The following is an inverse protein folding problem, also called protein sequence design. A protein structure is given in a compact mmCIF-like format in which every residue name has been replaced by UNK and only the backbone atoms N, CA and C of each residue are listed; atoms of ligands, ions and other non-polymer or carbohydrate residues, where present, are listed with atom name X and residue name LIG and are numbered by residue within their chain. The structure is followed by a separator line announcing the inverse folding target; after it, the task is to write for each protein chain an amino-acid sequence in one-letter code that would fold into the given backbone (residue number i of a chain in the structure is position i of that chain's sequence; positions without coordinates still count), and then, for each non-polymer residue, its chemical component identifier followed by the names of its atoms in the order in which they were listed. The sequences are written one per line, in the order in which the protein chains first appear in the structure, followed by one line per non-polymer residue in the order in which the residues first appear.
data_IF_012962822694
#
_entry.id   IF_012962822694
#
_cell.length_a   1.000
_cell.length_b   1.000
_cell.length_c   1.000
_cell.angle_alpha   90.00
_cell.angle_beta   90.00
_cell.angle_gamma   90.00
#
_symmetry.space_group_name_H-M   'P 1'
#
loop_
_entity.id
_entity.type
_entity.pdbx_description
1 polymer ?
#
# COMPACT_ATOMS: atom_id res chain seq x y z
N UNK A 1 -8.94 4.51 17.46
CA UNK A 1 -8.34 5.76 18.50
C UNK A 1 -8.57 7.46 17.93
N UNK A 2 -9.31 8.17 18.41
CA UNK A 2 -9.49 9.47 17.61
C UNK A 2 -8.09 10.74 18.41
N UNK A 3 -7.04 11.00 17.52
CA UNK A 3 -6.41 11.93 18.25
C UNK A 3 -7.66 12.93 18.18
N UNK A 4 -8.09 13.58 19.39
CA UNK A 4 -8.09 14.70 20.25
C UNK A 4 -7.48 15.82 20.48
N UNK A 5 -7.37 16.37 19.36
CA UNK A 5 -6.57 17.99 19.97
C UNK A 5 -7.45 18.55 20.53
N UNK A 6 -7.58 18.77 21.55
CA UNK A 6 -7.77 20.14 22.94
C UNK A 6 -7.47 21.00 22.63
N UNK A 7 -7.59 21.85 22.00
CA UNK A 7 -7.22 23.25 22.17
C UNK A 7 -7.85 23.98 23.02
N UNK A 8 -6.95 24.59 23.93
CA UNK A 8 -6.93 25.91 25.14
C UNK A 8 -6.33 26.51 24.94
N UNK A 9 -7.35 28.15 24.85
CA UNK A 9 -6.98 29.20 24.94
C UNK A 9 -6.74 29.76 25.85
N UNK A 10 -5.68 30.68 26.30
CA UNK A 10 -5.49 31.26 27.16
C UNK A 10 -5.25 32.62 27.01
N UNK A 11 -5.86 33.58 27.37
CA UNK A 11 -5.36 34.93 27.28
C UNK A 11 -4.94 35.64 28.68
N UNK A 12 -3.74 36.21 28.46
CA UNK A 12 -2.51 37.06 29.86
C UNK A 12 -2.66 38.31 29.32
N UNK A 13 -2.66 38.92 29.79
CA UNK A 13 -2.58 40.42 30.20
C UNK A 13 -1.42 40.95 30.31
N UNK A 14 -0.90 41.97 29.55
CA UNK A 14 0.59 42.03 30.14
C UNK A 14 0.70 43.54 30.84
N UNK A 15 1.56 43.60 31.36
CA UNK A 15 2.06 44.73 32.03
C UNK A 15 1.49 46.23 31.61
N UNK A 16 1.78 46.22 29.89
CA UNK A 16 1.13 47.45 29.48
C UNK A 16 0.00 47.29 29.38
N UNK A 17 -1.21 46.11 29.44
CA UNK A 17 -2.40 46.27 29.32
C UNK A 17 -3.30 45.13 28.16
N UNK A 18 -2.20 45.09 27.03
CA UNK A 18 -2.45 44.50 25.96
C UNK A 18 -2.72 43.03 26.29
N UNK A 19 -3.60 42.42 25.73
CA UNK A 19 -4.18 41.14 25.96
C UNK A 19 -3.81 40.01 24.81
N UNK A 20 -2.79 38.91 25.12
CA UNK A 20 -2.42 38.48 24.08
C UNK A 20 -2.78 36.84 24.52
N UNK A 21 -3.75 36.19 23.48
CA UNK A 21 -4.13 35.36 23.50
C UNK A 21 -3.38 34.06 22.86
N UNK A 22 -3.21 33.09 23.67
CA UNK A 22 -2.27 32.36 23.15
C UNK A 22 -3.20 30.89 23.18
N UNK A 23 -2.87 30.05 22.00
CA UNK A 23 -3.87 28.71 21.57
C UNK A 23 -3.06 27.54 21.77
N UNK A 24 -2.94 26.98 23.01
CA UNK A 24 -2.31 25.93 23.54
C UNK A 24 -3.05 24.71 22.53
N UNK A 25 -2.55 23.64 21.86
CA UNK A 25 -2.63 22.70 21.50
C UNK A 25 -2.07 21.10 21.87
N UNK A 26 -3.21 20.69 22.55
CA UNK A 26 -2.26 18.61 23.18
C UNK A 26 -2.62 18.08 22.70
N UNK A 27 -1.78 17.51 21.77
CA UNK A 27 -2.30 15.64 21.64
C UNK A 27 -2.06 14.46 22.45
N UNK A 28 -3.52 14.09 22.36
CA UNK A 28 -3.47 12.97 23.46
C UNK A 28 -3.26 11.80 23.00
N UNK A 29 -2.20 10.76 23.95
CA UNK A 29 -1.74 9.57 23.78
C UNK A 29 -1.93 8.85 25.00
N UNK A 30 -3.02 7.41 24.94
CA UNK A 30 -2.79 6.24 25.66
C UNK A 30 -1.88 5.36 25.76
N UNK A 31 -1.49 5.36 26.89
CA UNK A 31 -0.24 4.14 26.91
C UNK A 31 -0.87 2.88 28.42
N UNK A 32 -1.00 1.77 27.70
CA UNK A 32 -1.52 0.97 28.79
C UNK A 32 -0.19 0.30 29.06
N UNK A 33 -0.33 0.49 31.10
CA UNK A 33 1.01 -0.34 30.89
C UNK A 33 0.62 -0.89 32.73
N UNK A 34 1.60 -1.68 33.35
CA UNK A 34 1.02 -2.48 34.31
C UNK A 34 1.40 -1.34 35.98
N UNK A 35 0.62 -0.94 36.46
CA UNK A 35 0.84 -0.33 37.46
C UNK A 35 1.95 -1.10 38.26
N UNK A 36 2.72 -0.41 38.88
CA UNK A 36 3.79 -0.55 39.70
C UNK A 36 4.13 0.95 40.76
N UNK A 37 4.90 0.74 41.65
CA UNK A 37 5.05 1.60 42.87
C UNK A 37 5.88 2.82 42.20
N UNK A 38 5.90 4.31 41.98
CA UNK A 38 6.80 5.49 41.90
C UNK A 38 6.59 5.50 40.47
N UNK A 39 5.68 4.66 39.37
CA UNK A 39 5.25 4.99 38.09
C UNK A 39 5.02 6.44 37.58
N UNK A 40 3.83 7.04 38.52
CA UNK A 40 3.83 8.12 37.98
C UNK A 40 4.90 9.51 38.18
N UNK A 41 5.94 9.26 39.51
CA UNK A 41 6.68 9.91 39.73
C UNK A 41 8.24 9.89 37.72
N UNK A 42 8.17 8.80 37.53
CA UNK A 42 8.90 8.31 36.57
C UNK A 42 8.18 8.95 35.32
N UNK A 43 7.21 9.31 34.92
CA UNK A 43 6.53 9.49 34.00
C UNK A 43 6.46 10.95 33.97
N UNK A 44 6.53 12.01 35.36
CA UNK A 44 6.26 13.18 35.39
C UNK A 44 7.66 13.42 35.02
N UNK A 45 9.05 12.97 35.38
CA UNK A 45 10.64 13.03 35.17
C UNK A 45 10.72 12.62 34.17
N UNK A 46 10.09 12.47 33.21
CA UNK A 46 10.53 11.92 31.69
C UNK A 46 9.00 11.60 30.91
N UNK A 47 8.50 12.76 30.94
CA UNK A 47 7.19 12.76 29.97
C UNK A 47 7.51 12.56 28.52
N UNK A 48 8.49 13.18 27.47
CA UNK A 48 8.87 12.92 26.30
C UNK A 48 8.91 11.12 26.12
N UNK A 49 9.78 10.58 26.94
CA UNK A 49 9.81 9.14 26.81
C UNK A 49 8.71 8.22 26.70
N UNK A 50 7.85 8.84 28.00
CA UNK A 50 6.96 8.03 27.79
C UNK A 50 5.86 8.03 26.68
N UNK A 51 5.99 9.44 26.15
CA UNK A 51 4.89 10.03 24.75
C UNK A 51 5.34 9.16 23.68
N UNK A 52 6.77 8.86 23.84
CA UNK A 52 7.28 7.54 22.26
C UNK A 52 6.77 6.74 22.82
N UNK A 53 7.02 5.74 23.64
CA UNK A 53 6.61 4.62 24.13
C UNK A 53 4.96 4.73 23.67
N UNK A 54 3.99 5.22 24.20
CA UNK A 54 2.73 5.58 23.64
C UNK A 54 2.46 5.40 22.32
N UNK A 55 3.33 6.59 21.39
CA UNK A 55 3.53 6.36 20.14
C UNK A 55 3.55 5.01 19.33
N UNK A 56 4.67 4.26 20.04
CA UNK A 56 5.10 3.40 19.28
C UNK A 56 4.22 2.38 19.41
N UNK A 57 3.51 2.19 20.82
CA UNK A 57 2.41 1.28 20.79
C UNK A 57 1.26 1.38 19.73
N UNK A 58 0.86 2.93 20.07
CA UNK A 58 -0.17 2.78 18.83
C UNK A 58 -0.12 2.45 17.60
N UNK A 59 1.44 2.57 17.02
CA UNK A 59 1.45 2.09 15.68
C UNK A 59 2.01 0.52 15.52
N UNK A 60 2.15 0.15 16.59
CA UNK A 60 2.23 -1.59 16.41
C UNK A 60 0.86 -2.08 16.52
N UNK A 61 -0.44 -1.33 17.38
CA UNK A 61 -1.42 -1.93 17.43
C UNK A 61 -2.13 -1.78 15.69
N UNK A 62 -1.77 -0.45 14.89
CA UNK A 62 -2.59 -0.20 13.76
C UNK A 62 -1.83 -1.08 12.71
N UNK A 63 -0.52 -0.94 12.54
CA UNK A 63 0.33 -1.12 11.59
C UNK A 63 -0.21 -2.45 10.99
N UNK A 64 -0.51 -4.22 11.64
CA UNK A 64 -0.94 -4.90 11.08
C UNK A 64 -2.47 -4.38 10.37
N UNK A 65 -3.20 -3.84 10.74
CA UNK A 65 -4.86 -3.66 9.86
C UNK A 65 -4.42 -2.81 8.79
N UNK A 66 -3.34 -1.65 8.49
CA UNK A 66 -2.68 -1.04 7.31
C UNK A 66 -2.05 -2.15 6.53
N UNK A 67 -1.28 -3.39 7.31
CA UNK A 67 -0.64 -4.05 5.66
C UNK A 67 -1.80 -4.80 5.50
N UNK A 68 -2.30 -5.47 5.95
CA UNK A 68 -4.05 -6.60 5.58
C UNK A 68 -4.54 -4.92 4.52
N UNK A 69 -5.05 -3.91 4.63
CA UNK A 69 -5.89 -2.97 4.08
C UNK A 69 -4.41 -2.82 2.57
N UNK A 70 -3.24 -2.97 2.58
CA UNK A 70 -2.43 -2.46 1.84
C UNK A 70 -2.46 -4.17 0.88
N UNK A 71 -2.02 -5.35 1.59
CA UNK A 71 -2.32 -6.73 0.99
C UNK A 71 -3.85 -6.83 0.01
N UNK A 72 -4.86 -6.36 0.51
CA UNK A 72 -6.08 -6.61 -0.20
C UNK A 72 -6.50 -6.05 -1.00
N UNK A 73 -5.90 -4.35 -1.28
CA UNK A 73 -5.77 -3.83 -2.62
C UNK A 73 -5.04 -4.00 -3.62
N UNK A 74 -3.52 -4.87 -3.11
CA UNK A 74 -2.86 -5.89 -3.84
C UNK A 74 -3.26 -6.28 -4.56
N UNK A 75 -4.27 -7.50 -4.53
CA UNK A 75 -4.68 -8.11 -4.76
C UNK A 75 -5.90 -8.42 -5.69
N UNK A 76 -6.86 -7.36 -4.99
CA UNK A 76 -7.53 -6.52 -5.69
C UNK A 76 -7.15 -6.19 -7.36
N UNK A 77 -6.08 -5.37 -7.16
CA UNK A 77 -5.73 -4.69 -8.20
C UNK A 77 -5.41 -5.79 -9.22
N UNK A 78 -3.95 -6.90 -8.80
CA UNK A 78 -3.74 -8.04 -9.39
C UNK A 78 -5.21 -8.65 -10.62
N UNK A 79 -6.17 -9.33 -9.69
CA UNK A 79 -7.14 -9.73 -10.04
C UNK A 79 -7.89 -8.99 -10.84
N UNK A 80 -8.68 -7.63 -10.61
CA UNK A 80 -8.68 -7.09 -11.92
C UNK A 80 -8.18 -6.75 -13.02
N UNK A 81 -6.86 -6.99 -13.37
CA UNK A 81 -6.31 -7.71 -14.62
C UNK A 81 -5.82 -6.40 -15.46
N UNK A 82 -5.79 -6.67 -16.91
CA UNK A 82 -5.34 -5.58 -17.03
C UNK A 82 -5.35 -5.67 -19.03
N UNK A 83 -5.68 -4.41 -19.53
CA UNK A 83 -5.68 -4.22 -20.78
C UNK A 83 -4.91 -4.86 -21.77
N UNK A 84 -4.91 -5.57 -23.08
CA UNK A 84 -3.50 -5.90 -23.40
C UNK A 84 -4.13 -5.53 -25.35
N UNK A 85 -3.42 -4.79 -26.05
CA UNK A 85 -3.85 -4.70 -27.45
C UNK A 85 -2.90 -6.49 -27.99
N UNK A 86 -3.88 -6.85 -29.25
CA UNK A 86 -4.05 -7.50 -29.63
C UNK A 86 -3.14 -7.45 -31.08
N UNK A 87 -2.72 -8.67 -32.13
CA UNK A 87 -2.38 -8.64 -33.19
C UNK A 87 -3.35 -7.84 -34.21
N UNK A 88 -4.63 -8.31 -34.04
CA UNK A 88 -5.49 -7.61 -35.10
C UNK A 88 -5.63 -6.05 -34.67
N UNK A 89 -4.89 -5.63 -33.57
CA UNK A 89 -5.36 -3.94 -33.31
C UNK A 89 -6.01 -3.69 -32.09
N UNK A 90 -7.18 -4.66 -31.67
CA UNK A 90 -8.19 -4.57 -30.80
C UNK A 90 -7.22 -4.56 -29.65
N UNK A 91 -8.10 -3.52 -28.96
CA UNK A 91 -7.62 -3.77 -27.14
C UNK A 91 -8.54 -4.97 -26.51
N UNK A 92 -8.17 -5.60 -25.47
CA UNK A 92 -9.48 -6.34 -24.82
C UNK A 92 -9.28 -6.45 -23.29
N UNK A 93 -9.57 -6.75 -22.46
CA UNK A 93 -9.40 -6.55 -20.83
C UNK A 93 -9.18 -8.29 -20.42
N UNK A 94 -8.29 -8.25 -19.81
CA UNK A 94 -8.00 -9.45 -19.37
C UNK A 94 -8.06 -9.85 -17.69
N UNK A 95 -8.91 -10.46 -16.83
CA UNK A 95 -8.74 -10.53 -15.78
C UNK A 95 -7.71 -11.69 -15.26
N UNK A 96 -7.63 -11.22 -13.85
CA UNK A 96 -6.28 -12.60 -13.50
C UNK A 96 -6.47 -13.02 -11.97
N UNK A 97 -7.41 -13.42 -12.18
CA UNK A 97 -8.39 -14.78 -10.77
C UNK A 97 -7.49 -15.25 -10.82
N UNK A 98 -7.14 -16.27 -9.74
CA UNK A 98 -6.27 -17.67 -10.26
C UNK A 98 -6.52 -18.62 -10.59
N UNK A 99 -8.09 -18.75 -11.13
CA UNK A 99 -8.41 -19.17 -12.42
C UNK A 99 -7.76 -19.19 -13.62
N UNK A 100 -7.45 -17.96 -14.08
CA UNK A 100 -7.44 -17.20 -15.15
C UNK A 100 -6.11 -17.07 -15.22
N UNK A 101 -5.30 -16.75 -14.07
CA UNK A 101 -3.79 -17.26 -14.18
C UNK A 101 -3.31 -18.39 -14.67
N UNK A 102 -3.82 -19.51 -14.23
CA UNK A 102 -3.57 -21.27 -14.37
C UNK A 102 -4.22 -21.51 -15.65
N UNK A 103 -5.14 -20.67 -16.28
CA UNK A 103 -5.73 -21.27 -17.34
C UNK A 103 -4.62 -20.46 -18.74
N UNK A 104 -4.32 -19.41 -18.16
CA UNK A 104 -3.06 -18.19 -19.35
C UNK A 104 -1.66 -19.16 -19.46
N UNK A 105 -1.07 -19.80 -18.08
CA UNK A 105 -0.36 -20.51 -18.31
C UNK A 105 -0.15 -21.73 -19.13
N UNK A 106 -1.37 -22.26 -18.83
CA UNK A 106 -1.47 -23.82 -19.79
C UNK A 106 -1.78 -23.02 -21.65
N UNK A 107 -2.39 -22.00 -21.82
CA UNK A 107 -2.53 -21.72 -22.67
C UNK A 107 -0.92 -21.59 -23.52
N UNK A 108 -0.09 -20.54 -22.68
CA UNK A 108 1.50 -20.31 -22.82
C UNK A 108 1.82 -21.60 -23.05
N UNK A 109 2.25 -22.65 -22.74
CA UNK A 109 2.95 -24.05 -22.68
C UNK A 109 2.30 -24.65 -23.81
N UNK A 110 1.06 -24.55 -24.15
CA UNK A 110 0.50 -25.15 -25.42
C UNK A 110 1.19 -24.43 -26.58
N UNK A 111 1.40 -22.98 -26.38
CA UNK A 111 1.79 -22.29 -27.93
C UNK A 111 3.28 -22.46 -27.39
N UNK A 112 4.33 -22.51 -26.35
CA UNK A 112 5.69 -23.00 -26.56
C UNK A 112 5.76 -24.23 -27.11
N UNK A 113 4.94 -24.86 -26.90
CA UNK A 113 4.70 -26.33 -27.37
C UNK A 113 4.80 -26.48 -29.04
N UNK A 114 4.41 -25.50 -29.86
CA UNK A 114 4.15 -25.40 -31.23
C UNK A 114 2.75 -24.99 -31.31
N UNK A 115 1.52 -25.04 -30.60
CA UNK A 115 0.55 -24.80 -31.04
C UNK A 115 0.47 -23.43 -31.50
N UNK A 116 -0.21 -23.30 -32.81
CA UNK A 116 -0.43 -22.23 -33.73
C UNK A 116 -1.51 -21.11 -32.71
N UNK A 117 -1.96 -21.20 -31.74
CA UNK A 117 -3.34 -21.04 -30.99
C UNK A 117 -4.23 -21.46 -30.12
N UNK A 118 -4.55 -21.11 -28.93
CA UNK A 118 -5.08 -21.96 -27.91
C UNK A 118 -6.70 -21.14 -27.75
N UNK A 119 -7.60 -21.77 -26.93
CA UNK A 119 -8.91 -21.18 -27.04
C UNK A 119 -8.93 -20.35 -25.73
N UNK A 120 -9.21 -19.40 -25.39
CA UNK A 120 -9.09 -18.35 -24.96
C UNK A 120 -10.16 -17.58 -24.99
N UNK A 121 -10.51 -16.28 -23.36
CA UNK A 121 -11.45 -15.33 -23.71
C UNK A 121 -10.82 -14.01 -22.73
N UNK A 122 -11.54 -12.93 -23.41
CA UNK A 122 -11.67 -11.81 -22.59
C UNK A 122 -12.69 -11.27 -21.82
N UNK A 123 -12.90 -10.91 -21.03
CA UNK A 123 -13.42 -10.36 -20.01
C UNK A 123 -15.15 -10.16 -20.81
N UNK A 124 -15.99 -10.86 -20.35
CA UNK A 124 -16.81 -10.64 -21.10
C UNK A 124 -17.53 -11.13 -22.59
N UNK A 125 -16.96 -11.35 -23.09
CA UNK A 125 -16.17 -12.46 -24.17
C UNK A 125 -16.48 -14.14 -24.31
N UNK A 126 -16.76 -14.82 -25.22
CA UNK A 126 -17.24 -15.98 -25.37
C UNK A 126 -15.68 -16.62 -25.87
N UNK A 127 -15.49 -17.50 -25.26
CA UNK A 127 -14.43 -18.43 -25.69
C UNK A 127 -14.24 -18.66 -27.26
N UNK A 128 -12.95 -18.42 -27.72
CA UNK A 128 -12.43 -18.38 -29.13
C UNK A 128 -10.82 -18.37 -29.16
N UNK A 129 -10.59 -19.50 -30.26
CA UNK A 129 -8.74 -19.44 -30.67
C UNK A 129 -8.07 -17.95 -30.84
N UNK A 130 -7.24 -17.58 -29.68
CA UNK A 130 -6.01 -16.69 -30.04
C UNK A 130 -5.15 -17.02 -30.14
N UNK A 131 -4.67 -16.73 -31.12
CA UNK A 131 -3.59 -16.83 -32.04
C UNK A 131 -2.31 -16.88 -30.84
N UNK A 132 -1.03 -17.77 -31.46
CA UNK A 132 0.44 -17.81 -30.62
C UNK A 132 0.77 -16.36 -30.11
N UNK A 133 0.85 -15.44 -31.03
CA UNK A 133 1.42 -13.99 -30.78
C UNK A 133 -0.32 -13.64 -29.85
N UNK A 134 -1.44 -13.47 -29.27
CA UNK A 134 -1.92 -13.26 -28.97
C UNK A 134 -2.19 -13.57 -27.34
N UNK A 135 -1.62 -14.92 -27.39
CA UNK A 135 -1.78 -15.66 -25.96
C UNK A 135 -0.36 -14.81 -25.51
N UNK A 136 0.79 -14.89 -26.21
CA UNK A 136 2.07 -14.21 -26.04
C UNK A 136 1.73 -12.74 -25.64
N UNK A 137 1.14 -11.85 -25.98
CA UNK A 137 1.21 -10.94 -25.34
C UNK A 137 0.00 -10.52 -23.84
N UNK A 138 -0.87 -11.32 -23.83
CA UNK A 138 -1.59 -11.27 -22.81
C UNK A 138 -0.84 -12.17 -21.65
N UNK A 139 0.35 -12.58 -22.10
CA UNK A 139 1.15 -13.40 -21.17
C UNK A 139 1.86 -12.72 -20.27
N UNK A 140 2.45 -11.87 -21.38
CA UNK A 140 3.94 -10.74 -21.02
C UNK A 140 2.67 -9.86 -20.44
N UNK A 141 1.56 -8.76 -20.68
CA UNK A 141 1.07 -8.13 -20.07
C UNK A 141 0.21 -8.58 -18.81
N UNK A 142 0.34 -9.95 -18.20
CA UNK A 142 -0.06 -10.34 -16.90
C UNK A 142 1.05 -10.41 -16.13
N UNK A 143 2.26 -11.14 -16.77
CA UNK A 143 3.54 -11.02 -15.90
C UNK A 143 3.87 -9.73 -15.73
N UNK A 144 3.34 -8.53 -16.18
CA UNK A 144 4.27 -7.05 -16.36
C UNK A 144 3.20 -6.50 -15.07
N UNK A 145 1.75 -6.80 -15.51
CA UNK A 145 0.65 -6.50 -14.38
C UNK A 145 1.09 -6.42 -12.82
N UNK A 146 0.93 -8.15 -12.60
CA UNK A 146 1.54 -8.62 -11.33
C UNK A 146 2.80 -8.59 -10.95
N UNK A 147 3.69 -8.21 -11.73
CA UNK A 147 5.14 -7.90 -10.94
C UNK A 147 5.45 -6.12 -10.59
N UNK A 148 4.20 -5.51 -10.93
CA UNK A 148 4.17 -4.10 -10.73
C UNK A 148 3.54 -3.95 -9.60
N UNK A 149 2.14 -4.62 -9.28
CA UNK A 149 1.18 -4.16 -7.85
C UNK A 149 2.27 -5.52 -6.91
N UNK A 150 2.85 -6.45 -7.08
CA UNK A 150 3.46 -7.14 -5.99
C UNK A 150 4.95 -6.14 -5.46
N UNK A 151 5.72 -5.88 -6.48
CA UNK A 151 6.60 -4.58 -6.17
C UNK A 151 6.32 -3.73 -5.56
N UNK A 152 4.96 -2.93 -5.64
CA UNK A 152 4.43 -1.51 -5.04
C UNK A 152 4.12 -2.07 -3.79
N UNK A 153 3.51 -2.81 -3.92
CA UNK A 153 3.23 -3.67 -2.16
C UNK A 153 4.09 -3.69 -1.26
N UNK A 154 5.26 -4.67 -2.19
CA UNK A 154 6.28 -4.45 -1.06
C UNK A 154 7.04 -3.09 -0.64
N UNK A 155 6.99 -2.04 -1.30
CA UNK A 155 7.71 -0.79 -1.60
C UNK A 155 6.57 -0.33 -0.23
N UNK A 156 5.02 0.10 -0.63
CA UNK A 156 3.92 0.31 0.29
C UNK A 156 4.25 -0.29 1.94
N UNK A 157 4.24 -1.57 2.05
CA UNK A 157 4.71 -1.98 3.32
C UNK A 157 6.07 -1.54 3.85
N UNK A 158 6.88 -1.30 3.45
CA UNK A 158 8.25 -0.85 3.86
C UNK A 158 7.68 1.08 4.12
N UNK A 159 6.92 1.44 3.66
CA UNK A 159 6.68 3.18 3.73
C UNK A 159 5.66 2.89 5.29
N UNK A 160 4.77 1.89 5.17
CA UNK A 160 4.04 1.41 6.21
C UNK A 160 4.77 1.66 7.65
N UNK A 161 5.54 0.60 7.57
CA UNK A 161 6.63 0.33 8.43
C UNK A 161 7.34 1.33 9.02
N UNK A 162 7.69 2.49 8.45
CA UNK A 162 8.42 3.90 8.51
C UNK A 162 7.82 4.95 9.23
N UNK A 163 6.50 4.55 8.83
CA UNK A 163 5.69 6.03 9.47
C UNK A 163 5.49 6.09 11.16
N UNK A 164 5.90 7.09 11.37
CA UNK A 164 6.67 7.25 13.27
C UNK A 164 4.63 8.01 13.74
N UNK A 165 4.32 8.41 13.00
CA UNK A 165 3.09 8.57 13.57
C UNK A 165 1.30 7.67 13.38
N UNK A 166 0.66 7.67 13.87
CA UNK A 166 -0.94 6.95 13.31
C UNK A 166 -1.50 8.01 12.14
N UNK A 167 -1.05 8.85 12.26
CA UNK A 167 -1.41 10.09 10.50
C UNK A 167 -0.68 9.56 9.68
N UNK A 168 0.69 9.76 9.69
CA UNK A 168 1.71 9.15 9.33
C UNK A 168 1.29 8.15 8.60
N UNK A 169 0.73 7.22 9.36
CA UNK A 169 0.53 5.16 8.82
C UNK A 169 -1.04 5.76 8.45
N UNK A 170 -1.71 6.37 8.15
CA UNK A 170 -3.00 6.60 8.06
C UNK A 170 -3.41 6.97 6.99
N UNK A 171 -2.18 8.33 5.96
CA UNK A 171 -2.00 8.89 5.28
C UNK A 171 -1.26 8.17 4.11
N UNK A 172 -1.16 6.36 4.41
CA UNK A 172 -0.63 5.80 3.24
C UNK A 172 -1.88 5.02 2.78
N UNK A 173 -2.29 5.16 1.53
CA UNK A 173 -2.99 4.46 0.73
C UNK A 173 -2.34 3.82 -0.23
N UNK A 174 -3.08 2.59 -0.69
CA UNK A 174 -2.54 1.60 -1.63
C UNK A 174 -2.71 2.52 -3.26
N UNK A 175 -1.59 2.82 -4.26
CA UNK A 175 -1.84 3.91 -5.18
C UNK A 175 -1.27 5.12 -5.26
N UNK A 176 -1.06 5.40 -4.05
CA UNK A 176 -0.40 6.66 -3.72
C UNK A 176 1.09 6.56 -3.69
N UNK A 177 1.90 8.16 -4.53
CA UNK A 177 3.31 8.11 -4.74
C UNK A 177 4.22 7.73 -3.48
N UNK A 178 5.38 6.62 -3.90
CA UNK A 178 6.12 5.98 -2.82
C UNK A 178 6.62 7.34 -2.46
N UNK A 179 7.48 7.35 -1.17
CA UNK A 179 8.55 8.12 -1.06
C UNK A 179 9.77 8.03 -1.93
N UNK A 180 10.26 9.02 -2.13
CA UNK A 180 11.52 8.66 -3.59
C UNK A 180 12.65 7.68 -3.60
N UNK A 181 12.70 7.42 -2.64
CA UNK A 181 13.67 6.05 -2.23
C UNK A 181 13.30 4.93 -2.72
N UNK A 182 11.71 4.82 -2.16
CA UNK A 182 11.35 3.62 -2.15
C UNK A 182 11.05 3.56 -3.96
N UNK A 183 10.30 4.86 -4.04
CA UNK A 183 9.69 4.70 -5.83
C UNK A 183 11.25 4.53 -6.66
N UNK A 184 12.62 4.75 -6.86
CA UNK A 184 13.73 4.72 -7.48
C UNK A 184 14.08 3.28 -7.24
N UNK A 185 13.89 2.52 -5.77
CA UNK A 185 14.46 1.17 -5.83
C UNK A 185 13.31 -0.10 -6.47
N UNK A 186 12.27 0.90 -6.44
CA UNK A 186 11.04 0.05 -7.08
C UNK A 186 11.40 0.16 -9.00
N UNK A 187 11.76 1.36 -9.46
CA UNK A 187 12.28 1.53 -10.47
C UNK A 187 13.39 0.88 -11.44
N UNK A 188 14.24 0.52 -10.43
CA UNK A 188 15.54 -0.40 -10.57
C UNK A 188 15.16 -1.63 -10.60
N UNK A 189 14.02 -2.39 -9.88
CA UNK A 189 13.38 -3.93 -9.41
C UNK A 189 13.11 -4.30 -10.93
N UNK A 190 11.81 -3.22 -11.32
CA UNK A 190 10.97 -3.52 -12.71
C UNK A 190 12.09 -3.83 -13.68
N UNK A 191 12.79 -2.45 -13.64
CA UNK A 191 13.71 -2.45 -15.21
C UNK A 191 14.28 -3.45 -15.05
N UNK A 192 15.31 -4.34 -14.11
CA UNK A 192 16.00 -5.28 -14.19
C UNK A 192 15.42 -6.69 -14.77
N UNK A 193 13.80 -6.97 -15.02
CA UNK A 193 13.49 -7.90 -15.21
C UNK A 193 12.55 -7.49 -17.12
N UNK A 194 12.63 -5.98 -16.75
CA UNK A 194 11.77 -5.88 -18.35
C UNK A 194 13.46 -5.35 -19.77
N UNK A 195 13.94 -5.61 -19.05
CA UNK A 195 15.59 -5.81 -19.93
C UNK A 195 15.80 -6.91 -20.68
N UNK A 196 15.78 -8.34 -20.27
CA UNK A 196 15.82 -9.53 -20.79
C UNK A 196 15.26 -9.85 -21.62
#
# INVERSE_FOLDING_TARGET
MHENINAETRTTTGANGEEQTTVYTAQEYTLIIPWREGIEDSIKANVAAWTEMARKQELEELLPEKLTELDNACRKAIVEGCWVELADGSTQHFALTEADQINLNVALEAVKAGAEGYPYHADGELCRVFSAADINAVAAAAVAHKLYHTTYFNHAKQWATRAKTADELAGIHYGAQLPEDLAANMAKVIASVSGQ
#
